data_IF_357425930765
#
_entry.id   IF_357425930765
#
_cell.length_a   1.000
_cell.length_b   1.000
_cell.length_c   1.000
_cell.angle_alpha   90.00
_cell.angle_beta   90.00
_cell.angle_gamma   90.00
#
_symmetry.space_group_name_H-M   'P 1'
#
loop_
_entity.id
_entity.type
_entity.pdbx_description
1 polymer ?
#
# COMPACT_ATOMS: atom_id res chain seq x y z
N UNK A 1 -21.78 -41.95 0.02
CA UNK A 1 -21.18 -40.52 0.11
C UNK A 1 -20.25 -40.80 1.55
N UNK A 2 -18.80 -40.97 1.09
CA UNK A 2 -17.89 -41.43 1.92
C UNK A 2 -17.95 -40.27 3.27
N UNK A 3 -18.05 -39.72 4.82
CA UNK A 3 -17.92 -38.98 5.74
C UNK A 3 -16.74 -38.07 5.34
N UNK A 4 -15.36 -39.17 4.73
CA UNK A 4 -14.04 -38.71 4.59
C UNK A 4 -14.34 -37.29 3.76
N UNK A 5 -14.81 -37.59 2.57
CA UNK A 5 -15.50 -36.41 1.33
C UNK A 5 -16.10 -35.53 1.94
N UNK A 6 -17.12 -35.76 2.69
CA UNK A 6 -17.61 -34.38 3.31
C UNK A 6 -16.64 -33.79 4.17
N UNK A 7 -16.02 -34.40 4.81
CA UNK A 7 -15.18 -33.77 5.76
C UNK A 7 -13.84 -33.00 5.21
N UNK A 8 -13.30 -33.82 4.42
CA UNK A 8 -12.33 -32.80 3.25
C UNK A 8 -13.11 -31.64 2.48
N UNK A 9 -14.22 -31.56 2.16
CA UNK A 9 -15.35 -30.75 1.45
C UNK A 9 -15.66 -29.51 2.43
N UNK A 10 -15.74 -29.69 4.08
CA UNK A 10 -15.83 -28.88 4.87
C UNK A 10 -14.44 -27.95 5.27
N UNK A 11 -13.44 -29.01 5.12
CA UNK A 11 -11.98 -27.79 5.77
C UNK A 11 -11.90 -26.49 4.28
N UNK A 12 -12.31 -27.04 2.98
CA UNK A 12 -11.81 -26.40 2.22
C UNK A 12 -13.00 -25.06 2.27
N UNK A 13 -14.16 -25.46 2.35
CA UNK A 13 -15.01 -23.96 2.38
C UNK A 13 -14.84 -23.31 3.19
N UNK A 14 -14.77 -21.95 2.95
CA UNK A 14 -14.09 -20.86 4.33
C UNK A 14 -12.67 -21.22 4.56
N UNK A 15 -12.15 -21.59 4.01
CA UNK A 15 -10.50 -21.34 4.24
C UNK A 15 -9.70 -20.46 3.59
N UNK A 16 -10.09 -19.85 2.67
CA UNK A 16 -9.47 -18.80 2.32
C UNK A 16 -9.70 -17.43 3.02
N UNK A 17 -11.25 -17.11 3.30
CA UNK A 17 -11.50 -16.25 4.07
C UNK A 17 -10.90 -16.34 5.86
N UNK A 18 -10.76 -17.69 6.44
CA UNK A 18 -9.98 -18.29 7.74
C UNK A 18 -8.34 -17.32 8.05
N UNK A 19 -7.93 -18.10 7.04
CA UNK A 19 -6.33 -18.30 6.81
C UNK A 19 -6.05 -16.63 6.32
N UNK A 20 -6.77 -16.06 5.29
CA UNK A 20 -6.98 -14.68 4.90
C UNK A 20 -6.67 -13.89 6.21
N UNK A 21 -7.68 -14.14 7.02
CA UNK A 21 -7.94 -13.19 8.15
C UNK A 21 -7.13 -13.51 9.27
N UNK A 22 -6.52 -14.31 9.41
CA UNK A 22 -5.35 -15.04 10.42
C UNK A 22 -4.03 -14.35 9.80
N UNK A 23 -4.10 -13.98 7.98
CA UNK A 23 -2.66 -13.77 8.17
C UNK A 23 -2.97 -11.80 8.75
N UNK A 24 -4.28 -11.34 7.76
CA UNK A 24 -4.57 -10.11 8.00
C UNK A 24 -4.36 -9.65 9.47
N UNK A 25 -4.53 -10.41 10.61
CA UNK A 25 -4.11 -9.86 12.26
C UNK A 25 -3.12 -9.87 12.18
N UNK A 26 -1.98 -11.05 11.65
CA UNK A 26 -0.96 -11.03 12.00
C UNK A 26 0.01 -9.57 11.37
N UNK A 27 -0.81 -9.32 10.50
CA UNK A 27 0.42 -7.82 9.65
C UNK A 27 -0.63 -6.89 10.92
N UNK A 28 -1.36 -6.53 11.01
CA UNK A 28 -1.86 -5.33 12.07
C UNK A 28 -0.99 -5.65 13.29
N UNK A 29 -1.03 -6.90 13.87
CA UNK A 29 0.01 -6.83 15.28
C UNK A 29 1.53 -6.32 15.12
N UNK A 30 2.12 -6.96 13.82
CA UNK A 30 2.88 -6.38 13.34
C UNK A 30 2.77 -5.02 13.88
N UNK A 31 1.81 -4.01 12.71
CA UNK A 31 2.00 -2.68 12.83
C UNK A 31 1.85 -1.99 13.78
N UNK A 32 1.19 -2.78 14.82
CA UNK A 32 1.02 -2.17 16.06
C UNK A 32 2.27 -2.16 16.88
N UNK A 33 3.04 -3.36 16.89
CA UNK A 33 4.60 -3.85 17.41
C UNK A 33 4.99 -2.36 16.97
N UNK A 34 5.35 -2.38 15.80
CA UNK A 34 6.16 -0.98 15.27
C UNK A 34 5.90 0.58 15.95
N UNK A 35 4.29 0.58 16.00
CA UNK A 35 3.93 1.91 16.71
C UNK A 35 4.29 2.01 18.07
N UNK A 36 4.02 0.65 18.72
CA UNK A 36 4.29 1.03 20.09
C UNK A 36 5.90 0.82 20.80
N UNK A 37 6.37 0.53 19.90
CA UNK A 37 8.22 0.94 19.75
C UNK A 37 8.51 2.34 19.21
N UNK A 38 7.48 2.80 18.91
CA UNK A 38 7.65 4.91 18.41
C UNK A 38 8.66 4.31 16.74
N UNK A 39 8.37 3.54 16.77
CA UNK A 39 8.75 2.98 14.63
C UNK A 39 7.85 4.02 13.40
N UNK A 40 8.26 3.66 12.84
CA UNK A 40 7.75 4.36 11.50
C UNK A 40 7.78 3.28 10.24
N UNK A 41 6.29 3.22 9.47
CA UNK A 41 6.42 2.60 8.45
C UNK A 41 6.33 3.07 7.12
N UNK A 42 6.56 2.59 6.11
CA UNK A 42 6.41 2.67 5.01
C UNK A 42 5.00 2.75 4.14
N UNK A 43 4.58 4.04 3.80
CA UNK A 43 3.04 4.30 3.35
C UNK A 43 2.91 4.49 1.97
N UNK A 44 2.69 2.80 1.32
CA UNK A 44 2.43 2.54 0.43
C UNK A 44 0.52 3.10 -0.51
N UNK A 45 1.05 3.77 -1.44
CA UNK A 45 -0.27 4.04 -2.04
C UNK A 45 -1.16 3.58 -3.35
N UNK A 46 -1.82 3.23 -3.98
CA UNK A 46 -2.33 2.60 -4.99
C UNK A 46 -2.14 1.29 -4.51
N UNK A 47 -2.34 0.68 -3.52
CA UNK A 47 -2.99 -0.88 -2.81
C UNK A 47 -2.09 -1.55 -2.95
N UNK A 48 -0.97 -0.82 -2.81
CA UNK A 48 0.60 -1.23 -2.39
C UNK A 48 2.02 -1.29 -3.61
N UNK A 49 1.52 -0.21 -4.54
CA UNK A 49 2.45 -0.13 -5.62
C UNK A 49 3.73 -0.16 -5.07
N UNK A 50 4.57 -0.63 -6.19
CA UNK A 50 6.21 -0.70 -5.49
C UNK A 50 6.87 -1.40 -4.28
N UNK A 51 5.34 -1.64 -3.44
CA UNK A 51 5.90 -2.81 -2.27
C UNK A 51 7.25 -3.49 -1.91
N UNK A 52 7.69 -4.03 -3.43
CA UNK A 52 8.84 -5.15 -3.24
C UNK A 52 9.95 -4.46 -3.39
N UNK A 53 10.25 -3.33 -3.45
CA UNK A 53 11.20 -2.28 -3.50
C UNK A 53 11.31 -2.44 -2.15
N UNK A 54 10.48 -1.96 -0.97
CA UNK A 54 10.62 -1.27 0.37
C UNK A 54 10.76 -2.74 0.99
N UNK A 55 9.79 -3.51 0.71
CA UNK A 55 10.42 -4.59 1.35
C UNK A 55 11.83 -5.49 1.04
N UNK A 56 12.29 -4.74 -0.12
CA UNK A 56 13.82 -5.32 -0.10
C UNK A 56 14.89 -4.84 1.27
N UNK A 57 14.29 -3.76 1.48
CA UNK A 57 14.76 -2.53 2.45
C UNK A 57 14.06 -2.99 4.08
N UNK A 58 13.55 -3.80 4.10
CA UNK A 58 12.87 -4.52 5.40
C UNK A 58 11.90 -3.28 6.14
N UNK A 59 11.05 -2.52 5.06
CA UNK A 59 10.08 -1.57 5.61
C UNK A 59 9.33 -2.44 6.04
N UNK A 60 8.74 -1.76 7.71
CA UNK A 60 7.15 -2.42 7.53
C UNK A 60 6.40 -1.36 6.53
N UNK A 61 5.06 -1.81 6.39
CA UNK A 61 4.91 -1.20 5.14
C UNK A 61 3.16 -1.27 5.41
N UNK A 62 2.39 -0.10 5.52
CA UNK A 62 0.98 0.65 5.47
C UNK A 62 0.66 0.56 4.00
N UNK A 63 -0.66 0.66 3.95
CA UNK A 63 -1.59 0.12 2.47
C UNK A 63 -2.49 1.44 3.26
N UNK A 64 -2.06 2.93 3.26
CA UNK A 64 -3.62 3.46 3.57
C UNK A 64 -4.96 3.07 3.25
N UNK A 65 -5.31 3.01 2.13
CA UNK A 65 -6.66 2.60 1.17
C UNK A 65 -6.77 1.70 2.01
N UNK A 66 -6.36 0.69 2.14
CA UNK A 66 -6.59 -0.69 2.84
C UNK A 66 -7.19 -0.55 4.20
N UNK A 67 -6.22 0.44 5.39
CA UNK A 67 -6.68 0.90 6.66
C UNK A 67 -7.79 1.78 6.24
N UNK A 68 -7.76 2.36 6.06
CA UNK A 68 -9.42 2.95 5.51
C UNK A 68 -10.47 2.29 5.61
N UNK A 69 -10.37 1.54 4.55
CA UNK A 69 -11.31 0.88 4.39
C UNK A 69 -11.69 -0.45 5.46
N UNK A 70 -10.78 -1.00 6.02
CA UNK A 70 -11.02 -1.67 7.23
C UNK A 70 -11.82 -0.67 8.59
N UNK A 71 -11.84 0.31 8.46
CA UNK A 71 -12.80 1.50 9.18
C UNK A 71 -13.94 0.69 8.73
N UNK A 72 -14.56 1.34 7.49
CA UNK A 72 -15.83 0.94 6.68
C UNK A 72 -16.44 -0.68 6.95
N UNK A 73 -15.25 -1.71 6.54
CA UNK A 73 -16.09 -3.53 7.28
C UNK A 73 -16.22 -3.29 8.62
N UNK A 74 -15.39 -2.23 9.52
CA UNK A 74 -15.85 -2.85 10.93
C UNK A 74 -17.20 -1.66 11.47
N UNK A 75 -17.60 -1.07 10.27
CA UNK A 75 -18.74 -0.06 10.52
C UNK A 75 -18.57 0.83 11.59
N UNK A 76 -17.13 1.59 11.88
CA UNK A 76 -16.91 2.51 12.50
C UNK A 76 -16.36 3.75 11.50
N UNK A 77 -16.26 3.79 10.62
CA UNK A 77 -15.56 4.76 9.69
C UNK A 77 -16.69 6.58 9.68
N UNK A 78 -17.60 6.55 10.00
CA UNK A 78 -18.44 7.18 10.33
C UNK A 78 -17.32 8.38 11.09
N UNK A 79 -17.04 7.64 12.24
CA UNK A 79 -16.84 8.79 13.52
C UNK A 79 -14.87 9.08 12.63
N UNK A 80 -14.51 8.44 12.30
CA UNK A 80 -12.85 8.77 11.29
C UNK A 80 -13.28 9.89 10.55
N UNK A 81 -14.37 10.16 9.75
CA UNK A 81 -14.69 11.13 8.46
C UNK A 81 -15.21 12.40 9.09
N UNK A 82 -15.50 12.40 10.34
CA UNK A 82 -16.64 13.56 10.76
C UNK A 82 -14.97 14.12 11.59
N UNK A 83 -14.42 13.25 12.13
CA UNK A 83 -12.89 14.34 12.90
C UNK A 83 -12.03 14.54 12.06
N UNK A 84 -12.21 14.15 10.52
CA UNK A 84 -11.18 15.09 9.28
C UNK A 84 -12.41 16.08 9.10
N UNK A 85 -13.66 15.85 8.77
CA UNK A 85 -14.36 17.11 8.44
C UNK A 85 -14.31 18.60 9.51
N UNK A 86 -14.51 17.59 10.89
CA UNK A 86 -14.58 18.68 11.67
C UNK A 86 -13.09 19.59 11.95
N UNK A 87 -12.13 18.70 11.75
CA UNK A 87 -11.00 19.11 11.30
C UNK A 87 -10.78 20.27 10.37
N UNK A 88 -11.78 20.38 8.84
CA UNK A 88 -11.66 21.34 8.18
C UNK A 88 -11.54 20.36 6.60
N UNK A 89 -11.47 19.09 6.55
CA UNK A 89 -11.53 18.20 5.53
C UNK A 89 -12.76 18.88 4.68
N UNK A 90 -12.52 18.64 3.63
CA UNK A 90 -14.28 18.54 2.74
C UNK A 90 -15.15 17.55 2.67
N UNK A 91 -16.62 17.57 2.97
CA UNK A 91 -16.86 15.83 2.67
C UNK A 91 -17.08 15.53 1.76
N UNK A 92 -16.63 16.65 0.57
CA UNK A 92 -16.80 15.98 -0.71
C UNK A 92 -15.58 15.38 -1.68
N UNK A 93 -14.56 15.25 -0.32
CA UNK A 93 -13.39 14.68 -1.02
C UNK A 93 -13.23 13.06 -0.62
N UNK A 94 -12.25 12.12 -1.49
CA UNK A 94 -12.26 10.76 -0.99
C UNK A 94 -12.22 10.12 0.63
N UNK A 95 -13.13 9.41 0.65
CA UNK A 95 -13.40 8.95 1.78
C UNK A 95 -12.25 8.15 2.69
N UNK A 96 -11.50 7.68 1.79
CA UNK A 96 -9.74 6.72 2.14
C UNK A 96 -9.15 8.06 2.66
N UNK A 97 -8.97 9.17 2.27
CA UNK A 97 -8.20 10.45 2.17
C UNK A 97 -9.01 10.92 4.06
N UNK A 98 -9.82 11.08 4.25
CA UNK A 98 -10.72 11.28 5.26
C UNK A 98 -10.57 10.38 6.52
N UNK A 99 -10.66 9.24 5.88
CA UNK A 99 -10.46 7.88 7.05
C UNK A 99 -8.93 8.02 7.49
N UNK A 100 -8.37 7.62 6.51
CA UNK A 100 -6.46 7.98 6.96
C UNK A 100 -6.31 9.05 8.12
N UNK A 101 -6.63 10.58 7.64
CA UNK A 101 -6.76 11.57 8.40
C UNK A 101 -7.15 11.57 9.42
N UNK A 102 -8.61 10.68 9.61
CA UNK A 102 -8.62 10.81 11.28
C UNK A 102 -8.09 9.90 11.97
N UNK A 103 -7.43 9.05 11.24
CA UNK A 103 -6.65 7.73 12.28
C UNK A 103 -5.58 8.62 12.21
N UNK A 104 -4.47 9.35 11.31
CA UNK A 104 -3.45 10.13 12.46
C UNK A 104 -3.43 11.05 13.06
N UNK A 105 -5.11 11.65 12.96
CA UNK A 105 -5.46 12.62 14.14
C UNK A 105 -5.96 11.99 15.69
N UNK A 106 -6.17 11.02 15.79
CA UNK A 106 -6.04 9.62 16.74
C UNK A 106 -5.10 8.80 16.99
N UNK A 107 -3.49 9.69 15.95
CA UNK A 107 -2.07 9.12 16.51
C UNK A 107 -2.22 7.56 16.49
N UNK A 108 -2.92 7.34 15.47
CA UNK A 108 -2.82 5.90 14.44
C UNK A 108 -3.94 4.40 15.51
N UNK A 109 -4.78 5.06 16.41
CA UNK A 109 -5.82 4.58 16.82
C UNK A 109 -6.64 3.49 15.50
N UNK A 110 -6.89 2.52 15.22
CA UNK A 110 -7.49 1.66 14.46
C UNK A 110 -8.17 0.34 15.24
N UNK A 111 -9.40 -0.11 14.53
CA UNK A 111 -10.09 -0.99 15.31
C UNK A 111 -9.45 -2.34 15.13
N UNK A 112 -8.32 -2.32 14.30
CA UNK A 112 -7.55 -3.97 13.86
C UNK A 112 -5.99 -3.26 14.99
N UNK A 113 -5.65 -2.72 15.49
CA UNK A 113 -4.77 -2.44 16.21
C UNK A 113 -3.82 -1.03 16.49
N UNK A 114 -3.13 -0.21 16.32
CA UNK A 114 -2.14 0.77 16.26
C UNK A 114 -1.58 0.90 15.02
N UNK A 115 -1.80 1.73 14.06
CA UNK A 115 -1.01 2.07 12.80
C UNK A 115 0.56 3.09 13.11
N UNK A 116 1.27 2.85 12.94
CA UNK A 116 2.65 3.47 13.15
C UNK A 116 2.68 5.11 12.06
N UNK A 117 3.12 5.59 12.65
CA UNK A 117 3.74 6.94 11.72
C UNK A 117 4.16 6.68 10.85
N UNK A 118 4.11 7.72 9.82
CA UNK A 118 4.74 7.49 8.28
C UNK A 118 6.28 8.11 8.67
N UNK A 119 7.17 7.08 7.78
CA UNK A 119 8.34 7.09 7.41
C UNK A 119 8.81 8.03 5.88
N UNK A 120 7.89 7.59 5.20
CA UNK A 120 8.09 7.71 3.69
C UNK A 120 6.73 7.50 2.97
N UNK A 121 6.28 8.32 2.15
CA UNK A 121 5.10 8.19 1.29
C UNK A 121 5.50 7.78 0.18
N UNK A 122 4.72 6.70 -0.64
CA UNK A 122 5.21 6.03 -1.85
C UNK A 122 4.14 5.93 -2.87
N UNK A 123 4.23 6.45 -3.63
CA UNK A 123 2.44 6.63 -4.43
C UNK A 123 2.95 6.64 -6.18
N UNK A 124 1.59 6.27 -6.72
CA UNK A 124 2.24 6.50 -8.35
C UNK A 124 0.70 7.59 -8.28
N UNK A 125 1.07 8.25 -9.47
CA UNK A 125 -0.08 9.14 -10.26
C UNK A 125 -1.43 8.78 -11.05
N UNK A 126 -2.11 7.39 -10.60
CA UNK A 126 -2.80 7.08 -10.65
C UNK A 126 -4.13 7.60 -10.14
N UNK A 127 -4.21 8.40 -9.13
CA UNK A 127 -5.37 9.72 -8.86
C UNK A 127 -4.50 10.98 -8.64
N UNK A 128 -5.31 11.83 -9.06
CA UNK A 128 -4.71 13.33 -8.49
C UNK A 128 -4.96 13.14 -6.82
N UNK A 129 -5.80 12.65 -6.56
CA UNK A 129 -5.97 12.51 -4.99
C UNK A 129 -5.16 12.08 -4.21
N UNK A 130 -4.45 11.00 -4.77
CA UNK A 130 -3.17 10.35 -3.79
C UNK A 130 -2.06 11.42 -3.93
N UNK A 131 -1.74 11.98 -4.90
CA UNK A 131 -0.33 13.44 -4.87
C UNK A 131 -1.05 13.97 -3.97
N UNK A 132 -2.33 14.83 -3.60
CA UNK A 132 -2.80 15.46 -2.38
C UNK A 132 -2.56 15.11 -1.16
N UNK A 133 -2.77 13.86 -1.04
CA UNK A 133 -2.71 13.07 -0.08
C UNK A 133 -1.46 12.86 0.91
N UNK A 134 -0.41 12.71 -0.44
CA UNK A 134 1.02 12.23 0.11
C UNK A 134 1.62 13.36 0.49
N UNK A 135 1.10 15.24 -0.30
CA UNK A 135 1.48 15.76 -0.13
C UNK A 135 1.15 16.64 1.72
N UNK A 136 -0.34 15.93 1.73
CA UNK A 136 -0.67 16.09 3.32
C UNK A 136 0.51 15.55 4.25
N UNK A 137 0.85 14.55 4.11
CA UNK A 137 1.86 13.62 4.96
C UNK A 137 2.99 13.97 4.81
N UNK A 138 3.73 14.52 3.62
CA UNK A 138 4.73 15.73 3.82
C UNK A 138 4.53 16.95 4.94
N UNK A 139 3.85 16.86 4.95
CA UNK A 139 3.81 18.66 5.58
C UNK A 139 3.37 18.24 6.76
N UNK A 140 2.57 17.74 7.47
CA UNK A 140 2.14 16.85 8.74
C UNK A 140 3.38 16.54 9.36
N UNK A 141 4.16 15.21 8.57
CA UNK A 141 5.06 14.30 9.51
C UNK A 141 5.97 14.71 8.93
N UNK A 142 6.67 15.57 7.61
CA UNK A 142 8.05 15.87 7.60
C UNK A 142 8.96 14.88 7.01
N UNK A 143 8.33 13.96 6.32
CA UNK A 143 8.69 12.64 5.55
C UNK A 143 9.30 13.01 3.99
N UNK A 144 10.15 11.90 3.31
CA UNK A 144 10.24 11.89 1.97
C UNK A 144 8.43 11.57 1.59
N UNK A 145 8.56 11.95 0.43
CA UNK A 145 7.90 11.75 -0.75
C UNK A 145 8.00 11.34 -1.94
N UNK A 146 8.09 10.24 -2.31
CA UNK A 146 8.26 9.47 -3.99
C UNK A 146 7.05 9.36 -4.86
N UNK A 147 6.66 10.00 -5.67
CA UNK A 147 5.24 9.98 -6.87
C UNK A 147 6.47 9.42 -8.10
N UNK A 148 5.74 8.05 -8.27
CA UNK A 148 6.13 7.82 -9.76
C UNK A 148 5.35 7.96 -10.69
N UNK A 149 5.55 9.14 -11.33
CA UNK A 149 4.87 9.28 -12.05
C UNK A 149 4.71 8.37 -13.51
N UNK A 150 3.66 7.78 -13.87
CA UNK A 150 3.47 6.92 -14.90
C UNK A 150 2.57 8.00 -16.01
N UNK A 151 3.55 7.88 -17.35
CA UNK A 151 2.70 8.16 -17.83
C UNK A 151 1.23 7.59 -18.87
N UNK A 152 0.22 8.63 -18.93
CA UNK A 152 -0.55 8.38 -19.43
C UNK A 152 -0.81 8.02 -21.20
N UNK A 153 -1.93 7.88 -21.76
CA UNK A 153 -1.80 8.00 -23.25
C UNK A 153 -1.96 8.80 -23.32
N UNK A 154 -1.39 9.55 -24.69
CA UNK A 154 -0.46 10.43 -25.66
C UNK A 154 -1.88 10.89 -26.11
N UNK A 155 -2.49 9.78 -26.64
CA UNK A 155 -3.29 10.32 -27.83
C UNK A 155 -4.81 9.40 -27.63
N UNK A 156 -5.86 9.47 -27.97
CA UNK A 156 -6.88 8.50 -28.38
C UNK A 156 -7.04 7.53 -28.79
N UNK A 157 -7.04 6.51 -28.57
CA UNK A 157 -6.89 4.96 -29.36
C UNK A 157 -5.69 4.67 -29.96
N UNK A 158 -4.67 5.54 -29.26
CA UNK A 158 -2.92 5.26 -29.83
C UNK A 158 -2.78 4.96 -28.64
N UNK A 159 -2.49 2.71 -28.73
CA UNK A 159 -1.37 2.32 -27.48
C UNK A 159 0.03 2.52 -28.15
N UNK A 160 0.63 2.51 -26.85
CA UNK A 160 2.39 2.16 -27.20
C UNK A 160 2.96 0.80 -26.80
N UNK A 161 3.41 -0.19 -27.35
CA UNK A 161 4.19 -1.02 -27.23
C UNK A 161 5.48 -1.34 -26.86
N UNK A 162 6.40 -2.20 -26.37
CA UNK A 162 7.52 -2.61 -26.39
C UNK A 162 7.98 -2.55 -27.97
N UNK A 163 9.24 -1.31 -27.94
CA UNK A 163 9.71 -1.63 -29.38
C UNK A 163 9.39 0.31 -29.66
N UNK A 164 7.95 0.40 -29.53
CA UNK A 164 7.67 1.92 -29.72
C UNK A 164 8.63 3.11 -29.21
N UNK A 165 9.02 3.52 -30.07
CA UNK A 165 9.79 5.29 -29.22
C UNK A 165 9.43 5.93 -28.00
N UNK A 166 7.78 5.93 -27.81
CA UNK A 166 7.25 6.69 -27.15
C UNK A 166 6.90 6.21 -25.90
N UNK A 167 6.75 4.16 -25.92
CA UNK A 167 7.04 3.40 -25.10
C UNK A 167 8.32 3.09 -24.36
N UNK A 168 9.51 3.31 -25.23
CA UNK A 168 11.03 3.01 -24.64
C UNK A 168 11.39 4.28 -24.34
N UNK A 169 11.12 5.32 -24.11
CA UNK A 169 10.80 6.58 -23.38
C UNK A 169 10.07 6.52 -22.09
N UNK A 170 9.13 5.77 -22.39
CA UNK A 170 7.85 6.22 -20.64
C UNK A 170 8.27 5.08 -20.16
N UNK A 171 9.05 4.01 -20.50
CA UNK A 171 9.87 2.98 -19.67
C UNK A 171 11.30 3.08 -19.13
N UNK A 172 12.31 4.20 -19.89
CA UNK A 172 13.02 5.02 -19.14
C UNK A 172 13.02 6.07 -18.44
N UNK A 173 11.56 6.85 -18.25
CA UNK A 173 11.37 8.01 -17.33
C UNK A 173 11.21 6.60 -15.83
N UNK A 174 10.17 6.13 -16.23
CA UNK A 174 10.00 5.34 -15.07
C UNK A 174 10.63 4.41 -14.53
N UNK A 175 11.72 3.86 -15.16
CA UNK A 175 13.10 3.36 -14.56
C UNK A 175 14.00 4.08 -14.07
N UNK A 176 13.94 5.71 -14.19
CA UNK A 176 14.85 6.76 -13.56
C UNK A 176 14.13 6.96 -12.31
N UNK A 177 12.47 7.13 -12.05
CA UNK A 177 12.24 7.20 -10.66
C UNK A 177 12.21 6.60 -9.83
N UNK A 178 11.89 5.04 -10.35
CA UNK A 178 12.15 3.65 -9.47
C UNK A 178 13.86 3.82 -8.71
N UNK A 179 14.97 4.33 -9.63
CA UNK A 179 16.27 4.16 -8.74
C UNK A 179 16.07 5.10 -8.08
N UNK A 180 15.56 6.24 -8.51
CA UNK A 180 15.92 7.65 -7.50
C UNK A 180 14.97 6.89 -5.57
N UNK A 181 13.77 6.00 -6.03
CA UNK A 181 13.12 5.56 -4.59
C UNK A 181 14.26 4.37 -4.20
N UNK A 182 15.03 3.91 -4.89
CA UNK A 182 15.73 2.86 -4.30
C UNK A 182 17.05 3.60 -3.51
N UNK A 183 17.36 4.73 -3.89
CA UNK A 183 18.30 5.61 -3.55
C UNK A 183 17.51 6.67 -2.03
N UNK A 184 16.20 6.62 -1.97
CA UNK A 184 15.73 7.23 -1.66
C UNK A 184 15.84 6.68 -0.21
N UNK A 185 15.48 4.85 -0.34
CA UNK A 185 15.67 3.99 0.47
C UNK A 185 17.21 3.54 1.43
N UNK A 186 17.57 3.68 0.34
CA UNK A 186 19.53 3.62 1.15
C UNK A 186 19.95 4.62 1.74
N UNK A 187 19.37 5.78 1.77
CA UNK A 187 19.67 6.95 2.71
C UNK A 187 18.96 6.88 3.71
N UNK A 188 17.34 6.76 3.61
CA UNK A 188 16.94 6.37 5.00
C UNK A 188 16.70 5.21 5.72
N UNK A 189 17.29 4.32 5.44
CA UNK A 189 17.88 3.27 5.88
C UNK A 189 19.20 2.88 6.32
N UNK A 190 20.16 3.85 5.61
CA UNK A 190 21.54 3.05 5.75
C UNK A 190 22.10 1.77 4.96
N UNK A 191 20.83 1.39 4.49
CA UNK A 191 21.35 -0.16 3.70
C UNK A 191 21.48 -0.04 2.08
N UNK A 192 22.66 -1.05 1.63
CA UNK A 192 22.75 -0.92 0.09
C UNK A 192 21.43 -2.01 -0.50
N UNK A 193 21.34 -1.34 -1.42
CA UNK A 193 19.95 -2.07 -2.55
C UNK A 193 20.64 -3.49 -2.93
N UNK A 194 20.08 -4.24 -2.20
CA UNK A 194 20.52 -6.11 -2.51
C UNK A 194 19.42 -6.39 -3.30
N UNK A 195 19.80 -6.76 -4.33
CA UNK A 195 19.13 -7.22 -6.39
C UNK A 195 18.71 -8.51 -5.91
N UNK A 196 19.58 -9.54 -5.02
CA UNK A 196 19.05 -10.67 -4.94
C UNK A 196 18.03 -11.39 -4.06
N UNK A 197 18.09 -10.39 -3.05
CA UNK A 197 16.53 -10.06 -2.49
C UNK A 197 15.65 -9.48 -2.76
N UNK A 198 15.91 -8.51 -3.78
CA UNK A 198 15.04 -8.15 -4.69
C UNK A 198 14.05 -9.04 -5.50
N UNK A 199 14.94 -9.78 -6.15
CA UNK A 199 14.78 -11.18 -6.65
C UNK A 199 13.86 -11.80 -5.89
N UNK A 200 14.44 -12.51 -4.74
CA UNK A 200 13.65 -12.99 -3.98
C UNK A 200 11.67 -12.61 -3.68
N UNK A 201 11.64 -11.34 -3.55
CA UNK A 201 10.81 -10.61 -3.11
C UNK A 201 9.72 -10.45 -4.23
N UNK A 202 10.26 -10.41 -5.23
CA UNK A 202 9.89 -10.49 -6.44
C UNK A 202 8.91 -11.72 -6.85
N UNK A 203 9.87 -13.03 -6.51
CA UNK A 203 9.29 -14.00 -6.54
C UNK A 203 7.99 -14.34 -6.40
N UNK A 204 8.18 -14.18 -4.96
CA UNK A 204 6.70 -14.22 -4.05
C UNK A 204 5.15 -13.16 -4.60
N UNK A 205 5.69 -12.08 -5.46
CA UNK A 205 4.80 -11.17 -5.93
C UNK A 205 4.40 -12.29 -7.31
N UNK A 206 4.90 -12.66 -7.99
CA UNK A 206 5.09 -13.09 -9.32
C UNK A 206 3.95 -14.81 -8.91
N UNK A 207 4.27 -15.50 -7.81
CA UNK A 207 3.55 -16.08 -6.87
C UNK A 207 2.39 -15.89 -7.13
N UNK A 208 2.55 -15.05 -5.88
CA UNK A 208 0.84 -14.71 -6.06
C UNK A 208 0.17 -13.96 -7.26
N UNK A 209 0.43 -13.41 -8.23
CA UNK A 209 -0.18 -13.48 -9.24
C UNK A 209 -0.29 -14.19 -10.24
N UNK A 210 0.51 -15.16 -10.06
CA UNK A 210 0.00 -16.28 -10.98
C UNK A 210 -1.01 -16.68 -10.35
N UNK A 211 -1.10 -17.29 -8.93
CA UNK A 211 -2.29 -17.80 -8.34
C UNK A 211 -3.63 -17.06 -8.45
N UNK A 212 -3.55 -15.72 -8.29
CA UNK A 212 -4.99 -14.81 -8.40
C UNK A 212 -5.65 -14.84 -9.91
N UNK A 213 -4.80 -15.21 -10.75
CA UNK A 213 -4.76 -15.43 -12.36
C UNK A 213 -5.61 -16.73 -12.69
N UNK A 214 -5.31 -17.43 -11.81
CA UNK A 214 -6.22 -18.93 -11.90
C UNK A 214 -7.56 -19.15 -10.71
N UNK A 215 -7.79 -17.81 -10.23
CA UNK A 215 -9.05 -17.77 -8.96
C UNK A 215 -10.14 -16.91 -9.70
N UNK A 216 -9.70 -15.72 -10.66
CA UNK A 216 -10.26 -14.87 -11.57
C UNK A 216 -10.84 -15.89 -12.79
#
# INVERSE_FOLDING_TARGET
>A
MDKQNADDRAAIVGRGNKDGAALFRTWFQDLTQVAENDGRAAYVFVMGSLNEILKTFDFPVVFPEINSLQTAVRKVAGDYLSEAEDYGYSPDICGYVKADVGTQLRQGEHPMGRIPRPGIAVLTNACNTYIKWAEIWERIHKIPVVTIDIPGTREGGKLTFPGDRDFENDKKYVAAQLRELITTCEEMTGKKFDIDKFREVLGYANDMSVAWKRIL
#
